data_IF_441914944041
#
_entry.id   IF_441914944041
#
_cell.length_a   1.000
_cell.length_b   1.000
_cell.length_c   1.000
_cell.angle_alpha   90.00
_cell.angle_beta   90.00
_cell.angle_gamma   90.00
#
_symmetry.space_group_name_H-M   'P 1'
#
loop_
_entity.id
_entity.type
_entity.pdbx_description
1 polymer ?
#
# COMPACT_ATOMS: atom_id res chain seq x y z
N UNK A 1 -7.10 -15.99 -8.31
CA UNK A 1 -7.45 -14.91 -7.42
C UNK A 1 -6.33 -13.80 -7.50
N UNK A 2 -6.71 -12.90 -7.80
CA UNK A 2 -5.85 -11.75 -7.82
C UNK A 2 -5.60 -11.06 -6.78
N UNK A 3 -4.29 -10.75 -5.59
CA UNK A 3 -4.00 -9.90 -4.64
C UNK A 3 -3.84 -8.99 -4.70
N UNK A 4 -4.39 -8.31 -4.03
CA UNK A 4 -4.04 -6.59 -3.75
C UNK A 4 -3.63 -6.44 -2.51
N UNK A 5 -2.37 -6.11 -2.33
CA UNK A 5 -1.76 -5.48 -1.22
C UNK A 5 -1.56 -4.42 -0.55
N UNK A 6 -2.28 -3.78 0.33
CA UNK A 6 -1.99 -2.79 0.59
C UNK A 6 -1.18 -2.68 2.10
N UNK A 7 0.48 -1.71 2.04
CA UNK A 7 1.25 -1.49 2.72
C UNK A 7 0.92 -0.33 3.28
N UNK A 8 1.27 0.33 4.56
CA UNK A 8 1.16 1.17 5.60
C UNK A 8 2.03 1.33 6.61
N UNK A 9 2.62 1.82 7.03
CA UNK A 9 3.65 2.26 8.28
C UNK A 9 2.52 3.43 9.77
N UNK A 10 3.29 4.06 10.35
CA UNK A 10 3.02 5.18 11.27
C UNK A 10 1.62 4.72 11.94
N UNK A 11 0.36 5.30 11.74
CA UNK A 11 -0.72 4.95 12.15
C UNK A 11 -1.54 4.66 11.16
N UNK A 12 -1.10 4.04 10.01
CA UNK A 12 -1.98 3.52 9.11
C UNK A 12 -3.22 4.32 8.32
N UNK A 13 -3.09 5.67 8.91
CA UNK A 13 -4.56 6.28 8.45
C UNK A 13 -4.69 6.20 7.02
N UNK A 14 -3.41 6.36 5.88
CA UNK A 14 -4.05 6.31 4.42
C UNK A 14 -4.02 4.75 4.21
N UNK A 15 -3.14 4.09 4.35
CA UNK A 15 -3.76 2.47 4.16
C UNK A 15 -5.59 2.24 4.30
N UNK A 16 -5.57 2.49 5.74
CA UNK A 16 -7.04 2.33 6.48
C UNK A 16 -8.39 3.06 5.15
N UNK A 17 -7.69 4.41 4.72
CA UNK A 17 -8.37 5.07 3.77
C UNK A 17 -8.52 4.05 1.78
N UNK A 18 -7.59 3.62 2.22
CA UNK A 18 -7.44 2.93 1.04
C UNK A 18 -8.38 1.35 0.95
N UNK A 19 -7.74 0.91 2.12
CA UNK A 19 -9.34 -0.42 2.27
C UNK A 19 -10.20 0.12 1.81
N UNK A 20 -10.85 1.39 2.94
CA UNK A 20 -12.31 1.53 2.82
C UNK A 20 -12.79 1.46 1.35
N UNK A 21 -12.21 2.48 0.51
CA UNK A 21 -12.47 2.80 -0.49
C UNK A 21 -12.34 1.81 -1.69
N UNK A 22 -11.50 0.81 -1.80
CA UNK A 22 -11.07 -0.27 -2.47
C UNK A 22 -12.01 -1.45 -2.46
N UNK A 23 -11.75 -1.81 -1.09
CA UNK A 23 -12.89 -3.20 -0.86
C UNK A 23 -14.34 -3.20 -1.39
N UNK A 24 -15.15 -2.42 -1.76
CA UNK A 24 -16.31 -2.28 -1.70
C UNK A 24 -16.31 -2.42 -3.56
N UNK A 25 -15.36 -1.75 -3.99
CA UNK A 25 -14.93 -2.16 -5.41
C UNK A 25 -14.22 -3.19 -6.33
N UNK A 26 -13.86 -3.67 -5.36
CA UNK A 26 -12.76 -4.94 -5.56
C UNK A 26 -13.50 -6.14 -6.66
N UNK A 27 -13.19 -6.78 -7.84
CA UNK A 27 -14.31 -7.75 -8.08
C UNK A 27 -13.73 -9.07 -7.24
N UNK A 28 -14.67 -10.48 -7.62
CA UNK A 28 -15.02 -11.34 -6.85
C UNK A 28 -13.76 -12.23 -6.59
N UNK A 29 -13.37 -12.21 -7.59
CA UNK A 29 -12.05 -13.22 -7.56
C UNK A 29 -10.55 -12.37 -7.02
N UNK A 30 -10.47 -11.32 -6.34
CA UNK A 30 -9.71 -10.21 -5.85
C UNK A 30 -9.66 -10.70 -4.31
N UNK A 31 -8.69 -10.76 -3.52
CA UNK A 31 -8.55 -10.74 -2.40
C UNK A 31 -7.72 -9.66 -1.85
N UNK A 32 -7.97 -8.49 -1.29
CA UNK A 32 -7.43 -7.78 -0.45
C UNK A 32 -6.45 -7.85 1.30
N UNK A 33 -5.00 -7.71 0.90
CA UNK A 33 -4.53 -8.11 2.50
C UNK A 33 -3.88 -6.19 3.09
N UNK A 34 -4.16 -6.53 4.14
CA UNK A 34 -3.67 -5.58 4.75
C UNK A 34 -2.34 -5.63 5.14
N UNK A 35 -1.28 -4.83 5.26
CA UNK A 35 -0.01 -5.42 6.12
C UNK A 35 1.03 -4.18 6.27
N UNK A 36 1.08 -3.71 7.51
CA UNK A 36 1.29 -3.13 8.75
C UNK A 36 2.70 -3.15 8.91
N UNK A 37 4.02 -1.67 8.34
CA UNK A 37 5.14 -2.06 8.82
C UNK A 37 5.32 -2.24 10.61
N UNK A 38 4.10 -1.50 10.93
CA UNK A 38 4.02 -1.78 12.61
C UNK A 38 2.50 -2.52 13.08
N UNK A 39 2.33 -2.40 14.15
CA UNK A 39 0.68 -3.37 14.38
C UNK A 39 -0.10 -2.27 14.29
N UNK A 40 0.44 -1.04 14.67
CA UNK A 40 -1.24 0.18 14.56
C UNK A 40 -1.49 0.30 12.71
N UNK A 41 -0.29 0.30 12.03
CA UNK A 41 -1.13 0.43 10.63
C UNK A 41 -1.99 -0.65 10.46
N UNK A 42 -0.98 -2.05 10.54
CA UNK A 42 -2.10 -3.11 10.51
C UNK A 42 -3.68 -3.09 11.00
N UNK A 43 -3.40 -2.75 12.74
CA UNK A 43 -4.59 -2.71 12.97
C UNK A 43 -5.54 -1.51 12.31
N UNK A 44 -5.37 -0.39 11.74
CA UNK A 44 -5.89 0.52 11.12
C UNK A 44 -6.73 -0.12 9.90
N UNK A 45 -5.62 -0.25 9.22
CA UNK A 45 -6.60 -1.13 8.16
C UNK A 45 -7.31 -2.17 7.87
N UNK A 46 -7.32 -3.13 9.28
CA UNK A 46 -8.35 -4.28 9.68
C UNK A 46 -9.38 -3.53 9.97
N UNK A 47 -9.75 -2.07 11.00
CA UNK A 47 -10.93 -1.71 11.81
C UNK A 47 -11.58 -1.12 10.21
N UNK A 48 -10.72 -0.51 9.08
CA UNK A 48 -11.49 -0.04 8.11
C UNK A 48 -12.22 -1.14 6.92
N UNK A 49 -12.03 -2.42 7.14
CA UNK A 49 -13.12 -3.52 6.38
C UNK A 49 -12.02 -4.94 6.26
N UNK A 50 -10.42 -4.43 6.09
CA UNK A 50 -9.89 -5.00 5.34
C UNK A 50 -9.90 -7.11 5.94
N UNK A 51 -10.29 -8.06 5.71
CA UNK A 51 -10.23 -9.58 6.16
C UNK A 51 -9.33 -10.08 6.51
N UNK A 52 -8.01 -9.76 5.69
CA UNK A 52 -6.81 -10.21 6.59
C UNK A 52 -5.98 -9.63 6.79
N UNK A 53 -5.17 -9.77 7.51
CA UNK A 53 -3.71 -8.17 8.08
C UNK A 53 -2.68 -9.33 8.98
N UNK A 54 -1.69 -8.79 8.30
CA UNK A 54 -0.30 -9.32 8.80
C UNK A 54 0.58 -7.88 8.66
N UNK A 55 1.66 -8.27 9.95
CA UNK A 55 2.32 -7.04 10.67
C UNK A 55 4.14 -7.31 10.75
N UNK A 56 4.74 -6.65 10.09
CA UNK A 56 6.50 -6.37 10.57
C UNK A 56 7.30 -7.10 9.17
N UNK A 57 8.77 -6.89 9.32
CA UNK A 57 9.52 -6.70 7.73
C UNK A 57 9.35 -8.01 6.85
N UNK A 58 9.27 -9.47 7.61
CA UNK A 58 8.78 -10.87 7.04
C UNK A 58 7.46 -10.87 6.71
N UNK A 59 6.42 -9.62 7.13
CA UNK A 59 5.11 -9.71 6.40
C UNK A 59 4.99 -9.31 5.24
N UNK A 60 6.08 -8.22 5.04
CA UNK A 60 5.79 -7.54 4.13
C UNK A 60 7.05 -8.00 3.07
N UNK A 61 7.86 -8.94 3.18
CA UNK A 61 8.70 -9.83 2.30
C UNK A 61 7.79 -10.72 1.83
N UNK A 62 7.43 -11.33 2.49
CA UNK A 62 6.68 -12.61 2.47
C UNK A 62 5.66 -12.55 1.32
N UNK A 63 4.72 -11.16 1.42
CA UNK A 63 3.47 -10.87 0.62
C UNK A 63 3.80 -9.95 -0.80
N UNK A 64 4.71 -9.20 -0.57
CA UNK A 64 4.87 -8.30 -1.56
C UNK A 64 5.23 -9.25 -3.00
N UNK A 65 6.18 -10.25 -2.87
CA UNK A 65 6.20 -11.41 -3.79
C UNK A 65 5.18 -12.35 -4.38
N UNK A 66 4.26 -11.74 -3.95
CA UNK A 66 3.03 -12.64 -4.02
C UNK A 66 1.81 -11.69 -4.58
N UNK A 67 1.99 -10.71 -4.61
CA UNK A 67 1.38 -9.45 -5.02
C UNK A 67 1.09 -9.60 -6.41
N UNK A 68 -0.56 -9.14 -6.91
CA UNK A 68 -0.73 -8.63 -8.28
C UNK A 68 -0.44 -7.05 -8.53
N UNK A 69 -0.97 -6.26 -7.04
CA UNK A 69 -0.88 -5.59 -7.09
C UNK A 69 -0.71 -4.82 -5.86
N UNK A 70 0.56 -3.74 -5.40
CA UNK A 70 1.23 -3.32 -3.83
C UNK A 70 0.65 -2.03 -4.18
N UNK A 71 -0.11 -1.19 -2.91
CA UNK A 71 -0.59 0.26 -2.86
C UNK A 71 0.01 0.93 -1.42
N UNK A 72 0.17 1.99 -1.32
CA UNK A 72 0.74 2.43 0.02
C UNK A 72 1.36 3.95 -0.03
N UNK A 73 1.42 4.50 0.96
CA UNK A 73 2.31 5.83 0.88
C UNK A 73 4.09 5.20 -0.05
N UNK A 74 4.09 6.39 -0.81
CA UNK A 74 5.69 5.92 -1.80
C UNK A 74 6.64 6.11 -0.50
N UNK A 75 6.33 6.27 0.42
CA UNK A 75 7.58 5.95 1.67
C UNK A 75 7.97 4.23 1.74
N UNK A 76 6.99 3.31 1.36
CA UNK A 76 7.47 2.00 1.64
C UNK A 76 8.28 1.29 0.70
N UNK A 77 8.58 2.06 -0.62
CA UNK A 77 9.58 1.83 -1.48
C UNK A 77 10.67 2.47 -0.54
N UNK A 78 11.27 3.30 0.00
CA UNK A 78 12.52 3.88 0.84
C UNK A 78 13.12 3.01 1.71
N UNK A 79 14.16 2.55 1.54
CA UNK A 79 15.02 2.14 3.06
C UNK A 79 14.90 2.90 4.04
N UNK A 80 14.86 2.44 5.01
CA UNK A 80 14.93 3.60 6.33
C UNK A 80 13.72 4.55 5.93
N UNK A 81 12.82 4.60 5.11
CA UNK A 81 11.78 5.65 4.85
C UNK A 81 10.36 5.30 6.43
N UNK A 82 9.54 5.84 6.47
CA UNK A 82 9.12 6.27 7.35
C UNK A 82 9.33 6.09 8.67
N UNK A 83 10.32 6.89 9.11
CA UNK A 83 10.85 7.12 10.24
C UNK A 83 11.50 5.76 10.70
N UNK A 84 12.02 5.14 9.54
CA UNK A 84 13.38 3.39 9.97
C UNK A 84 12.06 2.49 10.27
N UNK A 85 10.71 2.90 10.05
CA UNK A 85 9.72 1.49 10.11
C UNK A 85 10.12 0.71 8.63
N UNK A 86 10.21 1.02 7.39
CA UNK A 86 10.60 0.51 6.39
C UNK A 86 12.21 0.39 6.68
N UNK A 87 12.34 -0.95 6.55
CA UNK A 87 13.66 -1.72 6.59
C UNK A 87 14.35 -1.78 4.91
N UNK A 88 15.70 -1.75 4.64
CA UNK A 88 16.40 -1.88 3.15
C UNK A 88 15.70 -3.81 2.63
N UNK A 89 15.43 -4.58 3.68
CA UNK A 89 14.65 -5.73 3.28
C UNK A 89 13.07 -5.46 2.22
N UNK A 90 12.56 -4.48 3.39
CA UNK A 90 11.05 -4.67 2.74
C UNK A 90 11.13 -3.87 1.63
N UNK A 91 11.87 -2.54 1.45
CA UNK A 91 12.34 -1.71 0.39
C UNK A 91 12.52 -2.26 -1.25
N UNK A 92 13.42 -3.69 -1.01
CA UNK A 92 13.89 -4.41 -2.20
C UNK A 92 13.05 -5.03 -2.31
N UNK A 93 11.98 -5.90 -1.16
CA UNK A 93 10.92 -7.16 -1.50
C UNK A 93 9.53 -6.05 -2.23
N UNK A 94 9.54 -5.20 -2.26
CA UNK A 94 8.21 -4.35 -2.70
C UNK A 94 9.06 -3.69 -4.27
N UNK A 95 9.84 -3.24 -4.11
CA UNK A 95 10.08 -2.67 -5.22
C UNK A 95 10.71 -3.88 -6.14
N UNK A 96 11.32 -4.87 -6.02
CA UNK A 96 11.49 -6.06 -7.15
C UNK A 96 10.58 -7.35 -7.39
N UNK A 97 9.48 -6.97 -6.76
CA UNK A 97 8.23 -7.43 -6.96
C UNK A 97 7.81 -7.12 -8.44
N UNK A 98 7.43 -8.40 -9.31
CA UNK A 98 6.83 -8.21 -10.43
C UNK A 98 4.79 -7.36 -10.31
N UNK A 99 4.71 -7.33 -9.19
CA UNK A 99 3.00 -6.53 -9.33
C UNK A 99 3.36 -5.07 -9.26
N UNK A 100 2.42 -4.76 -9.97
CA UNK A 100 1.87 -3.48 -10.44
C UNK A 100 2.31 -2.46 -8.86
N UNK A 101 2.87 -1.40 -8.74
CA UNK A 101 2.54 -0.63 -7.84
C UNK A 101 1.94 0.34 -8.20
N UNK A 102 0.82 1.46 -7.10
CA UNK A 102 0.07 2.35 -7.17
C UNK A 102 0.37 2.86 -6.07
N UNK A 103 1.36 3.82 -5.95
CA UNK A 103 1.86 4.91 -4.65
C UNK A 103 1.43 6.20 -4.28
N UNK A 104 1.12 6.40 -3.30
CA UNK A 104 0.84 7.82 -3.06
C UNK A 104 1.75 8.66 -2.64
N UNK A 105 2.14 9.99 -3.44
CA UNK A 105 2.88 10.88 -2.78
C UNK A 105 2.57 11.29 -1.26
N UNK A 106 3.57 11.37 -0.34
CA UNK A 106 3.38 11.53 0.90
C UNK A 106 4.34 12.87 1.45
N UNK A 107 3.91 13.67 1.72
CA UNK A 107 4.68 14.65 2.00
C UNK A 107 5.80 14.59 3.29
N UNK A 108 6.83 15.69 3.14
CA UNK A 108 7.73 15.50 4.50
C UNK A 108 8.76 13.97 4.07
N UNK A 109 8.58 12.96 3.02
CA UNK A 109 9.09 12.13 2.81
C UNK A 109 11.31 12.44 2.29
N UNK A 110 11.03 13.61 1.84
CA UNK A 110 12.27 14.26 0.93
C UNK A 110 12.07 13.55 -0.53
N UNK A 111 10.99 13.29 -0.93
CA UNK A 111 10.90 12.73 -2.22
C UNK A 111 9.81 13.45 -3.27
N UNK A 112 10.34 13.71 -4.32
CA UNK A 112 10.03 15.00 -4.87
C UNK A 112 9.55 13.48 -6.35
N UNK A 113 8.50 13.51 -7.50
CA UNK A 113 7.68 13.14 -7.67
C UNK A 113 7.34 13.86 -9.15
N UNK A 114 8.53 14.25 -10.21
CA UNK A 114 8.14 15.08 -11.53
C UNK A 114 7.08 14.68 -11.87
N UNK A 115 5.83 15.39 -12.76
CA UNK A 115 4.93 14.81 -13.51
C UNK A 115 3.70 14.78 -12.30
N UNK A 116 3.68 14.87 -11.14
CA UNK A 116 2.24 14.93 -10.17
C UNK A 116 1.84 16.25 -10.20
N UNK A 117 0.31 15.62 -10.24
CA UNK A 117 -0.50 16.96 -9.97
C UNK A 117 -0.79 17.88 -8.51
N UNK A 118 -0.75 18.57 -8.22
CA UNK A 118 -0.82 18.92 -6.62
C UNK A 118 -2.43 18.81 -6.55
N UNK A 119 -2.72 17.64 -5.73
CA UNK A 119 -4.04 17.13 -5.22
C UNK A 119 -4.35 17.02 -3.62
N UNK A 120 -5.74 17.21 -3.41
CA UNK A 120 -5.91 17.15 -1.69
C UNK A 120 -5.54 15.40 -2.19
N UNK A 121 -5.89 15.29 -0.74
CA UNK A 121 -5.01 13.55 -0.22
C UNK A 121 -6.46 12.93 -0.73
N UNK A 122 -8.08 13.54 -0.42
CA UNK A 122 -8.94 12.39 -0.75
C UNK A 122 -8.83 12.38 -2.50
N UNK A 123 -8.45 13.05 -3.25
CA UNK A 123 -8.18 13.32 -4.35
C UNK A 123 -6.98 12.05 -4.90
N UNK A 124 -6.34 11.96 -4.14
CA UNK A 124 -5.01 11.04 -4.51
C UNK A 124 -5.25 9.40 -3.86
N UNK A 125 -6.26 9.65 -3.30
CA UNK A 125 -6.50 8.38 -2.94
C UNK A 125 -7.63 7.31 -4.21
N UNK A 126 -8.59 8.26 -4.05
CA UNK A 126 -9.13 8.10 -5.36
C UNK A 126 -8.79 7.55 -6.51
N UNK A 127 -7.68 8.37 -7.20
CA UNK A 127 -6.62 8.15 -7.95
C UNK A 127 -6.11 6.17 -8.49
N UNK A 128 -5.73 6.58 -7.00
CA UNK A 128 -4.80 5.16 -6.46
C UNK A 128 -5.85 4.27 -6.59
N UNK A 129 -7.28 4.43 -6.14
CA UNK A 129 -8.05 3.31 -6.15
C UNK A 129 -8.49 2.81 -8.08
N UNK A 130 -8.31 3.87 -8.70
CA UNK A 130 -9.11 3.92 -10.30
C UNK A 130 -7.76 3.10 -10.59
N UNK A 131 -6.46 3.83 -10.24
CA UNK A 131 -5.05 3.27 -11.35
C UNK A 131 -5.22 1.16 -10.45
N UNK A 132 -5.86 1.35 -9.39
CA UNK A 132 -5.28 -0.30 -8.65
C UNK A 132 -6.54 -0.72 -10.04
N UNK A 133 -7.66 -0.79 -9.95
CA UNK A 133 -9.02 -1.95 -10.90
C UNK A 133 -8.47 -1.60 -12.07
N UNK A 134 -7.56 -0.48 -13.01
CA UNK A 134 -6.85 -0.47 -13.84
C UNK A 134 -5.70 -1.59 -14.03
N UNK A 135 -5.13 -1.74 -13.56
CA UNK A 135 -4.11 -2.47 -13.53
C UNK A 135 -4.34 -4.09 -13.10
N UNK A 136 -5.54 -4.05 -12.48
CA UNK A 136 -6.27 -5.70 -12.01
C UNK A 136 -7.25 -6.05 -13.43
N UNK A 137 -7.03 -6.12 -14.14
CA UNK A 137 -7.26 -5.92 -15.78
C UNK A 137 -6.36 -5.74 -16.42
N UNK A 138 -5.32 -5.75 -16.67
CA UNK A 138 -3.53 -5.79 -17.33
C UNK A 138 -3.61 -7.24 -17.60
#
# INVERSE_FOLDING_TARGET
MKRVLIIDGQGGGMGAQLAKLLLPKLPADCELLAVGTNVLATSAMLKAGAVRGATGENAVVYNAARADVILGPIGILMANGIMGEVSPKMSVAISGSEAAKVLIPASGCGIFVAGTQDCRLDEYLQNAVALTLRALDA
#
